data_IF_229986948125
#
_entry.id   IF_229986948125
#
_cell.length_a   1.000
_cell.length_b   1.000
_cell.length_c   1.000
_cell.angle_alpha   90.00
_cell.angle_beta   90.00
_cell.angle_gamma   90.00
#
_symmetry.space_group_name_H-M   'P 1'
#
loop_
_entity.id
_entity.type
_entity.pdbx_description
1 polymer ?
#
# COMPACT_ATOMS: atom_id res chain seq x y z
N UNK A 1 -1.91 6.49 15.06
CA UNK A 1 -1.20 5.33 15.72
C UNK A 1 -0.14 4.63 14.41
N UNK A 2 0.66 3.68 14.91
CA UNK A 2 1.70 3.25 13.23
C UNK A 2 1.55 1.82 13.94
N UNK A 3 1.25 0.88 12.78
CA UNK A 3 0.85 -0.26 12.88
C UNK A 3 2.50 -1.38 12.52
N UNK A 4 2.62 -0.65 11.38
CA UNK A 4 3.79 -1.83 10.45
C UNK A 4 5.63 -1.05 11.37
N UNK A 5 6.08 -2.21 11.52
CA UNK A 5 7.61 -2.02 11.94
C UNK A 5 8.36 -1.49 11.10
N UNK A 6 8.40 -2.00 9.76
CA UNK A 6 9.49 -1.34 8.70
C UNK A 6 8.68 -0.59 7.48
N UNK A 7 9.25 0.16 6.49
CA UNK A 7 8.70 1.06 5.56
C UNK A 7 8.37 -0.05 4.48
N UNK A 8 8.88 -1.37 3.96
CA UNK A 8 8.14 -1.96 3.38
C UNK A 8 7.09 -3.11 3.71
N UNK A 9 7.05 -3.09 5.18
CA UNK A 9 5.76 -3.87 5.52
C UNK A 9 4.66 -2.88 5.15
N UNK A 10 4.50 -1.32 5.47
CA UNK A 10 3.60 -0.14 5.26
C UNK A 10 3.18 -0.28 3.69
N UNK A 11 4.44 -0.37 3.09
CA UNK A 11 3.92 -0.31 1.49
C UNK A 11 3.39 -1.80 1.06
N UNK A 12 3.57 -2.75 1.29
CA UNK A 12 3.04 -4.38 1.24
C UNK A 12 1.53 -3.75 1.81
N UNK A 13 1.01 -3.66 3.28
CA UNK A 13 -0.05 -2.95 3.23
C UNK A 13 -1.34 -1.79 2.63
N UNK A 14 -0.47 -0.54 1.91
CA UNK A 14 -1.19 -0.59 0.69
C UNK A 14 -1.29 -1.13 -0.14
N UNK A 15 -0.36 -2.01 -1.05
CA UNK A 15 -0.47 -3.12 -1.63
C UNK A 15 -2.02 -3.56 -1.60
N UNK A 16 -1.86 -4.29 -0.78
CA UNK A 16 -3.33 -5.02 0.04
C UNK A 16 -4.59 -4.20 0.17
N UNK A 17 -4.37 -3.06 0.27
CA UNK A 17 -5.81 -2.02 0.78
C UNK A 17 -6.08 -1.92 -0.90
N UNK A 18 -5.02 -1.52 -1.63
CA UNK A 18 -5.11 -1.21 -3.10
C UNK A 18 -6.20 -2.40 -3.78
N UNK A 19 -5.46 -3.65 -3.76
CA UNK A 19 -6.32 -4.65 -4.29
C UNK A 19 -7.67 -5.55 -3.67
N UNK A 20 -7.44 -4.58 -2.38
CA UNK A 20 -9.12 -5.21 -1.92
C UNK A 20 -10.53 -3.56 -2.13
N UNK A 21 -9.60 -2.96 -2.80
CA UNK A 21 -10.75 -1.36 -2.45
C UNK A 21 -11.99 -1.79 -3.57
N UNK A 22 -12.27 -2.74 -3.95
CA UNK A 22 -13.36 -3.50 -4.83
C UNK A 22 -13.86 -4.55 -3.55
N UNK A 23 -13.58 -5.12 -2.76
CA UNK A 23 -13.59 -5.56 -1.59
C UNK A 23 -13.66 -6.90 -2.04
N UNK A 24 -13.21 -7.24 -3.38
CA UNK A 24 -12.51 -8.46 -3.64
C UNK A 24 -11.05 -8.87 -3.41
N UNK A 25 -10.54 -9.98 -4.00
CA UNK A 25 -9.01 -10.01 -4.04
C UNK A 25 -8.26 -10.58 -5.22
N UNK A 26 -8.62 -9.93 -6.30
CA UNK A 26 -8.05 -10.54 -7.80
C UNK A 26 -6.84 -11.21 -7.68
N UNK A 27 -6.72 -12.80 -8.16
CA UNK A 27 -5.50 -13.03 -8.18
C UNK A 27 -4.59 -12.65 -8.81
N UNK A 28 -4.90 -11.71 -10.27
CA UNK A 28 -3.69 -11.20 -11.35
C UNK A 28 -3.50 -10.20 -10.08
N UNK A 29 -4.17 -9.39 -9.44
CA UNK A 29 -3.39 -8.48 -8.65
C UNK A 29 -2.69 -8.75 -7.19
N UNK A 30 -3.00 -9.86 -6.94
CA UNK A 30 -2.07 -10.90 -5.82
C UNK A 30 -0.39 -11.19 -6.67
N UNK A 31 -1.15 -11.44 -7.76
CA UNK A 31 0.27 -11.86 -8.45
C UNK A 31 1.41 -10.88 -8.68
N UNK A 32 0.37 -9.80 -9.04
CA UNK A 32 1.62 -8.82 -9.27
C UNK A 32 1.89 -8.02 -7.96
N UNK A 33 1.49 -8.02 -6.67
CA UNK A 33 2.00 -7.57 -5.36
C UNK A 33 2.80 -8.47 -5.30
N UNK A 34 2.46 -10.14 -5.34
CA UNK A 34 3.95 -10.82 -5.24
C UNK A 34 5.66 -10.41 -6.06
N UNK A 35 5.31 -9.98 -7.34
CA UNK A 35 6.40 -9.84 -7.75
C UNK A 35 7.03 -8.47 -7.33
N UNK A 36 6.24 -7.27 -7.02
CA UNK A 36 6.64 -6.42 -6.42
C UNK A 36 7.61 -6.74 -4.68
N UNK A 37 6.77 -7.52 -4.70
CA UNK A 37 7.50 -7.71 -3.34
C UNK A 37 8.49 -8.42 -3.60
N UNK A 38 9.20 -8.83 -4.50
CA UNK A 38 10.53 -9.55 -4.80
C UNK A 38 11.79 -8.28 -4.80
N UNK A 39 11.18 -7.08 -5.56
CA UNK A 39 11.56 -5.93 -5.08
C UNK A 39 11.73 -5.30 -3.59
N UNK A 40 10.64 -5.32 -2.68
CA UNK A 40 10.34 -4.98 -1.85
C UNK A 40 11.32 -5.41 -0.56
N UNK A 41 11.59 -6.66 -0.71
CA UNK A 41 12.12 -7.45 0.76
C UNK A 41 13.43 -8.08 -0.05
N UNK A 42 14.60 -8.76 0.81
CA UNK A 42 15.93 -9.09 0.37
C UNK A 42 15.71 -10.89 0.45
N UNK A 43 16.20 -10.90 -0.68
CA UNK A 43 16.07 -12.36 -1.55
C UNK A 43 16.41 -13.01 -0.11
N UNK A 44 15.63 -14.49 -0.29
CA UNK A 44 15.21 -15.17 0.87
C UNK A 44 14.16 -14.97 1.84
N UNK A 45 13.80 -13.75 1.71
CA UNK A 45 12.09 -13.26 2.51
C UNK A 45 11.21 -14.48 1.87
N UNK A 46 10.56 -15.09 2.64
CA UNK A 46 9.00 -15.77 2.52
C UNK A 46 7.99 -14.74 2.50
N UNK A 47 7.98 -14.57 1.48
CA UNK A 47 6.81 -13.35 0.54
C UNK A 47 5.51 -13.67 0.73
N UNK A 48 5.44 -15.20 0.31
CA UNK A 48 4.16 -15.95 0.78
C UNK A 48 3.52 -16.03 2.28
N UNK A 49 4.29 -15.81 3.22
CA UNK A 49 4.16 -15.93 4.16
C UNK A 49 3.67 -14.15 5.12
N UNK A 50 4.64 -13.29 4.36
CA UNK A 50 4.36 -11.93 4.42
C UNK A 50 3.34 -11.44 4.05
N UNK A 51 2.93 -12.10 2.65
CA UNK A 51 1.46 -11.27 2.11
C UNK A 51 0.18 -11.89 2.77
N UNK A 52 0.23 -13.30 3.47
CA UNK A 52 -0.76 -13.54 3.82
C UNK A 52 -1.17 -12.48 5.27
N UNK A 53 0.16 -12.35 5.95
CA UNK A 53 0.56 -11.67 7.43
C UNK A 53 -0.64 -10.53 6.86
N UNK A 54 0.17 -9.69 5.91
CA UNK A 54 -0.27 -8.38 5.57
C UNK A 54 -2.18 -8.36 5.46
N UNK A 55 -2.49 -9.56 4.58
CA UNK A 55 -3.97 -9.68 4.35
C UNK A 55 -4.33 -9.99 5.77
N UNK A 56 -4.26 -10.84 6.60
CA UNK A 56 -5.08 -11.09 7.59
C UNK A 56 -4.81 -9.59 8.78
N UNK A 57 -3.78 -9.07 8.53
CA UNK A 57 -3.37 -7.89 9.28
C UNK A 57 -4.73 -6.76 8.93
N UNK A 58 -4.49 -6.35 7.82
CA UNK A 58 -5.65 -5.68 7.00
C UNK A 58 -6.59 -5.81 6.98
N UNK A 59 -7.89 -7.26 6.82
CA UNK A 59 -8.85 -7.34 7.33
C UNK A 59 -9.05 -7.61 8.58
N UNK A 60 -7.99 -7.50 9.81
CA UNK A 60 -8.71 -7.16 11.01
C UNK A 60 -8.29 -5.99 11.57
N UNK A 61 -8.13 -5.09 10.81
CA UNK A 61 -8.27 -3.85 11.06
C UNK A 61 -9.54 -3.21 10.69
N UNK A 62 -9.55 -1.74 11.57
CA UNK A 62 -10.84 -0.86 11.65
C UNK A 62 -10.66 -0.04 10.55
N UNK A 63 -11.65 -0.89 9.30
CA UNK A 63 -11.31 0.00 7.83
C UNK A 63 -11.38 1.56 7.84
N UNK A 64 -12.25 2.20 9.20
CA UNK A 64 -12.52 3.43 9.81
C UNK A 64 -11.38 4.00 9.92
N UNK A 65 -10.47 3.45 10.43
CA UNK A 65 -8.99 4.22 10.68
C UNK A 65 -7.95 4.15 10.01
N UNK A 66 -8.58 3.90 8.42
CA UNK A 66 -7.53 3.54 7.55
C UNK A 66 -6.62 4.77 7.14
N UNK A 67 -7.32 5.79 6.89
CA UNK A 67 -6.92 7.13 6.86
C UNK A 67 -5.88 7.99 7.92
N UNK A 68 -6.25 7.34 9.18
CA UNK A 68 -5.80 7.66 10.34
C UNK A 68 -4.51 7.19 10.43
N UNK A 69 -4.47 5.67 9.74
CA UNK A 69 -2.84 5.28 10.00
C UNK A 69 -2.21 5.05 8.59
N UNK A 70 -2.73 5.67 7.80
CA UNK A 70 -2.07 6.54 6.85
C UNK A 70 -0.98 7.18 7.01
N UNK A 71 -1.95 8.16 7.28
CA UNK A 71 -1.61 9.30 7.70
C UNK A 71 -0.17 9.46 8.30
N UNK A 72 -0.60 8.77 9.71
CA UNK A 72 0.34 8.76 10.43
C UNK A 72 1.49 7.88 10.23
N UNK A 73 1.17 6.59 9.63
CA UNK A 73 2.54 6.00 9.14
C UNK A 73 3.44 6.65 8.12
N UNK A 74 2.77 7.67 7.00
CA UNK A 74 3.26 8.65 6.30
C UNK A 74 4.17 9.71 7.43
N UNK A 75 3.59 9.94 8.20
CA UNK A 75 4.57 10.92 8.92
C UNK A 75 5.58 10.76 9.95
N UNK A 76 6.05 8.98 10.23
CA UNK A 76 6.61 8.35 10.81
C UNK A 76 7.32 8.08 10.13
N UNK A 77 7.32 7.29 8.78
CA UNK A 77 8.24 7.07 7.89
C UNK A 77 8.90 8.25 6.66
N UNK A 78 7.95 9.24 7.28
CA UNK A 78 8.15 10.63 6.14
C UNK A 78 9.65 11.28 6.17
N UNK A 79 10.36 10.74 6.37
CA UNK A 79 11.69 11.17 6.08
C UNK A 79 12.57 10.30 5.30
N UNK A 80 11.89 8.62 5.46
CA UNK A 80 12.76 8.00 3.83
C UNK A 80 11.72 7.73 2.91
N UNK A 81 10.26 8.34 2.74
CA UNK A 81 9.79 8.58 1.92
C UNK A 81 9.87 9.62 0.84
N UNK A 82 10.78 9.97 0.41
CA UNK A 82 11.50 10.67 -0.82
C UNK A 82 11.20 10.89 -2.45
N UNK A 83 10.94 11.68 -3.03
CA UNK A 83 10.24 11.71 -4.36
C UNK A 83 9.98 10.32 -4.94
N UNK A 84 11.27 10.03 -5.50
CA UNK A 84 11.79 8.89 -6.41
C UNK A 84 11.15 7.80 -5.79
N UNK A 85 11.23 6.91 -4.14
CA UNK A 85 10.58 6.15 -3.59
C UNK A 85 8.49 6.57 -3.80
N UNK A 86 8.53 7.76 -3.51
CA UNK A 86 6.91 8.12 -3.56
C UNK A 86 6.42 7.66 -4.87
N UNK A 87 6.91 7.86 -6.00
CA UNK A 87 6.69 7.71 -7.35
C UNK A 87 6.94 5.99 -7.77
N UNK A 88 7.93 5.78 -7.14
CA UNK A 88 7.82 4.00 -7.25
C UNK A 88 7.20 3.67 -6.71
N UNK A 89 6.26 4.06 -5.42
CA UNK A 89 4.68 3.11 -5.05
C UNK A 89 3.55 3.90 -5.50
N UNK A 90 3.69 4.49 -6.08
CA UNK A 90 2.62 5.27 -6.81
C UNK A 90 2.39 4.28 -7.90
N UNK A 91 3.63 4.24 -8.88
CA UNK A 91 3.86 3.26 -10.42
C UNK A 91 3.51 1.86 -9.96
N UNK A 92 3.90 1.25 -8.59
CA UNK A 92 3.86 0.07 -8.62
C UNK A 92 1.99 -0.13 -7.96
N UNK A 93 1.64 0.57 -7.66
CA UNK A 93 0.13 0.70 -7.13
C UNK A 93 -0.53 0.80 -8.17
N UNK A 94 -0.11 1.85 -9.49
CA UNK A 94 -0.97 1.68 -10.50
C UNK A 94 -1.11 0.56 -11.12
N UNK A 95 0.58 -0.36 -11.25
CA UNK A 95 0.47 -1.72 -12.07
C UNK A 95 -0.13 -2.87 -11.73
N UNK A 96 -0.16 -2.53 -10.08
CA UNK A 96 -1.31 -3.50 -8.98
C UNK A 96 -2.79 -3.84 -9.73
N UNK A 97 -3.52 -2.31 -9.64
CA UNK A 97 -4.64 -2.24 -10.23
C UNK A 97 -5.05 -2.27 -11.42
N UNK A 98 -3.78 -2.17 -12.27
CA UNK A 98 -4.14 -2.58 -13.99
C UNK A 98 -3.86 -3.51 -14.45
N UNK A 99 -3.21 -4.66 -13.43
CA UNK A 99 -2.99 -6.29 -13.70
C UNK A 99 -4.43 -7.11 -14.10
N UNK A 100 -5.54 -6.91 -13.01
CA UNK A 100 -6.21 -7.34 -14.27
C UNK A 100 -7.05 -6.51 -15.69
N UNK A 101 -6.69 -5.70 -16.17
CA UNK A 101 -6.99 -4.68 -17.10
C UNK A 101 -8.39 -3.62 -16.59
N UNK A 102 -8.48 -4.05 -15.88
CA UNK A 102 -10.06 -3.44 -15.57
C UNK A 102 -9.89 -2.34 -14.05
N UNK A 103 -9.42 -1.23 -15.09
CA UNK A 103 -9.35 -0.28 -13.48
C UNK A 103 -11.03 0.21 -13.02
N UNK A 104 -11.49 0.33 -12.17
CA UNK A 104 -12.43 0.16 -11.09
C UNK A 104 -12.71 1.83 -10.84
N UNK A 105 -13.90 2.28 -10.41
CA UNK A 105 -13.98 3.51 -9.96
C UNK A 105 -13.63 3.66 -8.46
N UNK A 106 -13.65 2.37 -7.88
CA UNK A 106 -13.51 2.36 -6.00
C UNK A 106 -12.03 2.39 -6.29
N UNK A 107 -11.20 1.85 -7.17
CA UNK A 107 -9.69 1.71 -6.95
C UNK A 107 -9.12 2.72 -7.28
N UNK A 108 -9.94 3.60 -7.89
CA UNK A 108 -9.41 5.17 -8.52
C UNK A 108 -9.43 6.02 -7.62
N UNK A 109 -10.77 5.87 -6.46
CA UNK A 109 -10.86 6.27 -5.17
C UNK A 109 -9.97 6.01 -4.67
N UNK A 110 -9.43 4.97 -4.30
CA UNK A 110 -8.63 4.56 -3.43
C UNK A 110 -7.34 5.26 -3.15
N UNK A 111 -7.04 4.74 -4.41
CA UNK A 111 -5.74 6.22 -4.96
C UNK A 111 -5.70 7.49 -5.14
N UNK A 112 -6.79 7.94 -5.06
CA UNK A 112 -6.65 9.71 -5.11
C UNK A 112 -7.06 9.91 -3.53
N UNK A 113 -7.56 9.41 -2.82
CA UNK A 113 -7.08 9.33 -1.17
C UNK A 113 -6.30 9.29 -0.73
N UNK A 114 -5.44 8.15 -1.12
CA UNK A 114 -4.02 8.03 -0.85
C UNK A 114 -2.84 9.21 -1.39
N UNK A 115 -3.02 9.66 -2.34
CA UNK A 115 -2.56 10.51 -2.77
C UNK A 115 -2.46 12.37 -1.59
N UNK A 116 -3.97 12.13 -1.64
CA UNK A 116 -4.19 13.62 -0.63
C UNK A 116 -4.05 13.10 0.93
N UNK A 117 -4.00 12.25 0.97
CA UNK A 117 -3.39 11.67 2.23
C UNK A 117 -1.90 12.19 2.53
N UNK A 118 -1.09 11.60 1.59
CA UNK A 118 0.62 12.25 0.93
C UNK A 118 0.77 13.28 1.03
N UNK A 119 -0.43 14.12 0.00
CA UNK A 119 0.07 15.53 0.09
C UNK A 119 -0.19 16.34 1.59
N UNK A 120 -1.39 15.97 2.26
CA UNK A 120 -1.84 16.61 3.17
C UNK A 120 -0.52 16.67 4.64
N UNK A 121 0.11 15.19 4.31
CA UNK A 121 1.42 15.15 5.05
C UNK A 121 2.86 15.49 5.06
N UNK A 122 2.83 15.96 3.58
CA UNK A 122 3.91 16.77 2.67
C UNK A 122 3.43 18.18 3.19
N UNK A 123 2.62 18.69 2.94
CA UNK A 123 2.53 20.05 3.21
C UNK A 123 2.88 21.20 4.73
N UNK A 124 2.24 19.98 5.62
CA UNK A 124 2.39 19.63 7.08
C UNK A 124 3.99 20.27 7.59
N UNK A 125 5.01 20.20 6.80
CA UNK A 125 6.16 20.01 6.65
C UNK A 125 6.88 21.51 7.02
N UNK A 126 5.85 22.74 6.59
CA UNK A 126 6.09 24.40 6.55
C UNK A 126 5.99 24.93 8.24
#
# INVERSE_FOLDING_TARGET
MVLHSSLPDFILFLYVHMSHADSNYDPLEMAAIKVKMNDLFVDGTDIEKKLYRAIREYNSFDKSKLNELFSDTFKHFGKYYHPPLKNKVFEDLNEIMQADGKVNQAETKALESLKQIIELCAEKKQ
#
